data_IF_513970231196
#
_entry.id   IF_513970231196
#
_cell.length_a   1.000
_cell.length_b   1.000
_cell.length_c   1.000
_cell.angle_alpha   90.00
_cell.angle_beta   90.00
_cell.angle_gamma   90.00
#
_symmetry.space_group_name_H-M   'P 1'
#
loop_
_entity.id
_entity.type
_entity.pdbx_description
1 polymer ?
#
# COMPACT_ATOMS: atom_id res chain seq x y z
N UNK A 1 -28.63 -24.69 4.96
CA UNK A 1 -27.40 -23.85 5.12
C UNK A 1 -26.28 -24.68 5.45
N UNK A 2 -25.58 -24.59 4.70
CA UNK A 2 -24.25 -25.60 5.21
C UNK A 2 -23.44 -24.90 5.07
N UNK A 3 -22.35 -24.72 6.08
CA UNK A 3 -20.61 -24.08 6.30
C UNK A 3 -19.82 -24.97 5.62
N UNK A 4 -19.55 -24.68 4.47
CA UNK A 4 -17.68 -25.34 4.36
C UNK A 4 -16.81 -24.94 5.37
N UNK A 5 -16.48 -25.97 6.02
CA UNK A 5 -15.08 -25.63 6.65
C UNK A 5 -13.84 -25.90 6.00
N UNK A 6 -12.70 -25.30 6.52
CA UNK A 6 -11.62 -24.71 6.10
C UNK A 6 -11.38 -25.94 5.34
N UNK A 7 -10.16 -26.27 3.53
CA UNK A 7 -9.65 -26.89 3.24
C UNK A 7 -8.39 -27.43 4.10
N UNK A 8 -8.10 -28.60 4.61
CA UNK A 8 -6.54 -29.07 5.33
C UNK A 8 -5.51 -28.61 4.42
N UNK A 9 -4.47 -27.97 4.95
CA UNK A 9 -3.01 -27.97 4.63
C UNK A 9 -2.89 -29.35 3.84
N UNK A 10 -2.50 -28.66 2.16
CA UNK A 10 -1.61 -30.51 1.66
C UNK A 10 -0.24 -30.53 1.54
N UNK A 11 0.21 -30.87 2.70
CA UNK A 11 1.98 -31.08 2.66
C UNK A 11 2.05 -31.94 1.86
N UNK A 12 1.79 -32.68 0.78
CA UNK A 12 2.85 -32.63 -0.27
C UNK A 12 2.94 -32.55 -1.27
N UNK A 13 2.54 -30.75 -1.28
CA UNK A 13 2.93 -29.87 -2.11
C UNK A 13 4.69 -29.43 -1.68
N UNK A 14 4.41 -29.35 -0.38
CA UNK A 14 6.02 -28.48 0.53
C UNK A 14 7.32 -29.36 -0.16
N UNK A 15 7.26 -31.06 -0.23
CA UNK A 15 8.10 -31.73 -0.68
C UNK A 15 8.59 -31.64 -2.01
N UNK A 16 7.64 -31.12 -2.95
CA UNK A 16 8.10 -30.98 -3.83
C UNK A 16 8.57 -29.54 -4.48
N UNK A 17 8.70 -28.53 -3.84
CA UNK A 17 9.33 -27.31 -3.65
C UNK A 17 10.76 -27.40 -3.86
N UNK A 18 11.27 -28.83 -2.81
CA UNK A 18 12.86 -29.05 -2.51
C UNK A 18 13.29 -29.85 -3.69
N UNK A 19 12.72 -30.30 -4.23
CA UNK A 19 13.28 -30.93 -5.43
C UNK A 19 13.46 -30.03 -6.61
N UNK A 20 13.06 -29.17 -6.85
CA UNK A 20 12.85 -28.13 -7.75
C UNK A 20 14.43 -26.89 -8.49
N UNK A 21 14.66 -26.85 -6.76
CA UNK A 21 15.81 -25.60 -6.87
C UNK A 21 17.52 -26.05 -7.15
N UNK A 22 17.26 -27.58 -7.45
CA UNK A 22 18.89 -28.08 -7.80
C UNK A 22 19.13 -28.06 -8.88
N UNK A 23 18.08 -28.04 -9.82
CA UNK A 23 18.10 -28.28 -11.37
C UNK A 23 18.34 -26.98 -12.35
N UNK A 24 17.92 -25.62 -11.35
CA UNK A 24 18.03 -24.43 -12.16
C UNK A 24 18.84 -23.48 -12.55
N UNK A 25 20.13 -24.40 -11.43
CA UNK A 25 21.55 -23.45 -11.23
C UNK A 25 22.52 -23.91 -12.50
N UNK A 26 22.01 -24.22 -13.45
CA UNK A 26 23.07 -25.04 -15.08
C UNK A 26 22.80 -24.83 -16.02
N UNK A 27 21.73 -23.96 -16.39
CA UNK A 27 21.23 -23.55 -18.03
C UNK A 27 20.83 -22.19 -18.17
N UNK A 28 21.32 -21.35 -18.20
CA UNK A 28 20.88 -20.27 -18.64
C UNK A 28 22.09 -19.16 -19.17
N UNK A 29 23.18 -19.52 -19.73
CA UNK A 29 24.20 -18.87 -20.85
C UNK A 29 23.00 -18.24 -22.00
N UNK A 30 23.33 -16.84 -22.00
CA UNK A 30 22.48 -16.69 -23.27
C UNK A 30 21.30 -16.43 -24.22
N UNK A 31 20.46 -14.75 -23.55
CA UNK A 31 20.20 -13.94 -24.25
C UNK A 31 20.50 -12.50 -24.01
N UNK A 32 20.88 -12.03 -24.70
CA UNK A 32 21.28 -10.26 -24.83
C UNK A 32 19.96 -9.76 -25.39
N UNK A 33 19.03 -9.74 -24.54
CA UNK A 33 17.64 -8.75 -24.39
C UNK A 33 18.39 -7.05 -24.34
N UNK A 34 18.69 -6.64 -25.29
CA UNK A 34 18.29 -4.85 -25.65
C UNK A 34 17.39 -4.90 -24.56
N UNK A 35 17.68 -4.16 -23.87
CA UNK A 35 16.85 -2.80 -22.30
C UNK A 35 16.86 -2.02 -23.59
N UNK A 36 15.27 -1.35 -23.52
CA UNK A 36 15.10 -0.07 -24.20
C UNK A 36 16.02 0.74 -23.43
N UNK A 37 16.61 1.56 -24.14
CA UNK A 37 17.14 2.83 -23.38
C UNK A 37 15.96 3.13 -22.43
N UNK A 38 15.68 3.79 -21.47
CA UNK A 38 14.73 4.34 -20.60
C UNK A 38 15.54 5.60 -20.95
N UNK A 39 14.88 6.66 -21.85
CA UNK A 39 15.41 7.96 -21.85
C UNK A 39 15.30 8.58 -20.10
N UNK A 40 16.39 8.58 -20.09
CA UNK A 40 16.49 9.59 -18.19
C UNK A 40 15.94 10.71 -18.84
N UNK A 41 15.03 11.04 -17.88
CA UNK A 41 14.64 12.66 -18.17
C UNK A 41 15.59 13.33 -17.81
N UNK A 42 15.74 14.61 -18.21
CA UNK A 42 16.70 15.12 -17.67
C UNK A 42 16.72 16.10 -16.19
N UNK A 43 16.48 15.24 -15.43
CA UNK A 43 16.65 15.81 -13.83
C UNK A 43 18.15 15.84 -13.80
N UNK A 44 18.30 17.54 -13.65
CA UNK A 44 19.11 18.21 -13.37
C UNK A 44 19.31 18.07 -11.45
N UNK A 45 20.18 16.73 -11.66
CA UNK A 45 20.56 16.12 -10.41
C UNK A 45 21.64 17.83 -9.57
N UNK A 46 20.87 18.33 -9.18
CA UNK A 46 21.88 19.23 -8.65
C UNK A 46 22.02 18.89 -6.99
N UNK A 47 23.26 18.28 -6.74
CA UNK A 47 23.38 17.18 -5.60
C UNK A 47 24.03 18.60 -4.68
N UNK A 48 23.49 18.92 -4.46
CA UNK A 48 23.98 20.09 -3.25
C UNK A 48 23.74 19.19 -2.39
N UNK A 49 25.14 19.58 -1.82
CA UNK A 49 25.04 18.91 -0.33
C UNK A 49 24.32 19.65 0.67
N UNK A 50 24.04 18.90 2.00
CA UNK A 50 23.05 19.36 2.84
C UNK A 50 24.04 20.45 3.27
N UNK A 51 23.00 21.87 2.86
CA UNK A 51 23.71 22.97 3.29
C UNK A 51 23.67 23.21 5.08
N UNK A 52 24.62 22.96 5.70
CA UNK A 52 25.38 22.60 6.81
C UNK A 52 24.22 23.67 8.20
N UNK A 53 24.31 24.90 7.66
CA UNK A 53 23.69 26.56 8.20
C UNK A 53 22.16 26.27 7.94
N UNK A 54 21.87 25.96 7.03
CA UNK A 54 20.62 25.87 6.55
C UNK A 54 19.81 24.32 7.30
N UNK A 55 20.79 23.42 7.74
CA UNK A 55 20.18 22.11 8.69
C UNK A 55 19.99 22.78 9.64
N UNK A 56 20.93 23.13 10.35
CA UNK A 56 21.21 23.36 11.89
C UNK A 56 20.33 24.84 12.49
N UNK A 57 19.54 25.47 11.22
CA UNK A 57 18.91 26.15 11.38
C UNK A 57 17.36 25.42 11.38
N UNK A 58 17.06 23.96 10.97
CA UNK A 58 15.89 23.81 10.84
C UNK A 58 16.01 23.05 11.63
N UNK A 59 16.77 22.26 12.45
CA UNK A 59 17.34 21.47 13.94
C UNK A 59 16.82 22.18 14.76
N UNK A 60 17.14 23.57 15.32
CA UNK A 60 16.90 24.59 16.01
C UNK A 60 15.28 24.93 16.37
N UNK A 61 14.90 25.72 15.09
CA UNK A 61 13.27 25.36 14.87
C UNK A 61 12.56 24.18 14.99
N UNK A 62 12.47 23.02 14.98
CA UNK A 62 12.17 21.85 15.32
C UNK A 62 12.15 21.77 16.82
N UNK A 63 13.27 21.74 17.45
CA UNK A 63 13.76 21.35 18.90
C UNK A 63 12.67 22.71 19.57
N UNK A 64 13.26 23.83 18.96
CA UNK A 64 12.12 24.88 19.87
C UNK A 64 10.96 24.89 19.83
N UNK A 65 10.24 24.75 18.86
CA UNK A 65 8.56 24.36 18.27
C UNK A 65 7.93 22.91 19.28
N UNK A 66 9.11 21.73 19.29
CA UNK A 66 8.79 20.67 19.75
C UNK A 66 8.41 20.88 21.26
N UNK A 67 9.26 21.61 21.58
CA UNK A 67 9.34 21.75 23.36
C UNK A 67 9.19 23.15 23.81
N UNK A 68 8.25 23.96 23.22
CA UNK A 68 7.84 25.02 23.34
C UNK A 68 6.26 24.58 24.57
N UNK A 69 6.39 25.77 25.63
CA UNK A 69 5.23 25.98 25.80
C UNK A 69 3.86 25.56 25.14
N UNK A 70 2.49 24.96 25.24
CA UNK A 70 1.95 23.84 25.98
C UNK A 70 2.73 22.73 26.18
N UNK A 71 4.05 22.19 25.17
CA UNK A 71 3.90 21.20 24.92
C UNK A 71 5.47 20.53 25.17
N UNK A 72 5.97 20.47 26.33
CA UNK A 72 6.90 19.96 27.11
C UNK A 72 7.12 19.01 27.32
N UNK A 73 5.16 18.27 27.89
CA UNK A 73 5.35 16.75 28.44
C UNK A 73 4.48 15.84 27.45
N UNK A 74 4.52 16.85 25.99
CA UNK A 74 4.44 15.92 24.69
C UNK A 74 5.06 14.80 24.31
N UNK A 75 4.85 13.49 23.94
CA UNK A 75 6.30 12.55 23.32
C UNK A 75 5.59 13.27 21.69
N UNK A 76 6.43 13.59 21.31
CA UNK A 76 7.21 13.67 19.66
C UNK A 76 7.90 12.88 19.10
N UNK A 77 7.16 11.75 17.94
CA UNK A 77 7.78 11.12 17.10
C UNK A 77 8.01 11.77 15.53
N UNK A 78 9.25 12.18 15.27
CA UNK A 78 9.64 12.96 13.88
C UNK A 78 10.67 11.89 13.19
N UNK A 79 10.68 11.76 12.20
CA UNK A 79 11.38 11.57 11.01
C UNK A 79 11.61 12.13 9.97
N UNK A 80 11.85 12.92 9.01
CA UNK A 80 12.72 13.52 7.83
C UNK A 80 13.41 13.30 7.31
N UNK A 81 12.89 12.90 6.30
CA UNK A 81 14.10 12.27 4.88
C UNK A 81 13.72 12.87 3.65
N UNK A 82 15.12 13.00 3.23
CA UNK A 82 15.20 13.36 1.77
C UNK A 82 14.54 12.01 0.84
N UNK A 83 13.66 12.01 0.01
CA UNK A 83 13.45 10.99 -0.95
C UNK A 83 14.71 10.67 -1.84
N UNK A 84 15.01 12.02 -2.60
CA UNK A 84 15.67 11.80 -3.61
C UNK A 84 17.23 11.19 -3.27
N UNK A 85 17.76 11.76 -2.25
CA UNK A 85 19.21 11.42 -1.87
C UNK A 85 18.83 10.42 -0.46
N UNK A 86 17.47 9.71 0.00
CA UNK A 86 17.86 8.71 0.74
C UNK A 86 18.50 9.23 2.15
N UNK A 87 18.98 10.53 2.46
CA UNK A 87 19.49 10.90 3.53
C UNK A 87 18.23 11.23 4.81
N UNK A 88 18.60 10.81 6.26
CA UNK A 88 18.23 11.36 7.33
C UNK A 88 18.68 12.74 7.38
N UNK A 89 17.28 14.06 7.93
CA UNK A 89 17.61 15.59 7.80
C UNK A 89 17.41 15.17 9.10
N UNK A 90 16.67 15.21 9.88
CA UNK A 90 16.25 15.26 11.26
C UNK A 90 15.45 13.74 11.87
N UNK A 91 15.57 13.42 13.03
CA UNK A 91 14.65 12.58 13.90
C UNK A 91 14.50 12.54 15.36
N UNK A 92 13.50 12.98 15.86
CA UNK A 92 13.19 12.61 16.95
C UNK A 92 12.40 11.21 17.76
N UNK A 93 12.87 9.99 18.64
CA UNK A 93 12.07 9.41 18.91
C UNK A 93 11.70 8.31 17.92
N UNK A 94 12.44 8.19 16.67
CA UNK A 94 11.99 7.47 15.84
C UNK A 94 11.35 5.92 15.44
N UNK A 95 12.10 5.38 17.16
CA UNK A 95 11.23 3.89 16.82
C UNK A 95 10.63 3.46 18.11
N UNK A 96 10.02 4.76 18.81
CA UNK A 96 9.11 4.79 19.87
C UNK A 96 7.62 4.87 19.00
N UNK A 97 6.97 3.30 19.73
CA UNK A 97 5.69 3.33 18.89
C UNK A 97 4.56 4.38 19.84
N UNK A 98 4.02 5.07 18.80
CA UNK A 98 2.57 5.64 18.78
C UNK A 98 1.30 5.46 18.27
N UNK A 99 0.52 5.97 18.72
CA UNK A 99 -1.13 5.71 18.08
C UNK A 99 -0.99 6.78 16.67
N UNK A 100 -0.95 5.99 15.43
CA UNK A 100 -0.78 6.83 14.44
C UNK A 100 -1.86 7.55 14.02
N UNK A 101 -3.02 7.11 14.44
CA UNK A 101 -4.78 7.43 14.77
C UNK A 101 -4.62 7.66 12.24
N UNK A 102 -5.68 9.03 12.17
CA UNK A 102 -5.53 8.76 10.66
C UNK A 102 -4.49 7.99 9.64
N UNK A 103 -2.85 8.69 10.30
CA UNK A 103 -1.79 8.16 9.97
C UNK A 103 -1.74 6.72 8.94
N UNK A 104 -2.69 5.97 9.89
CA UNK A 104 -2.46 3.99 9.87
C UNK A 104 -3.23 4.08 8.07
N UNK A 105 -3.94 5.14 7.81
CA UNK A 105 -4.88 5.08 6.57
C UNK A 105 -3.26 4.76 5.00
N UNK A 106 -2.50 5.36 5.03
CA UNK A 106 -0.94 5.19 4.42
C UNK A 106 -0.79 3.56 4.23
N UNK A 107 -1.22 3.24 5.51
CA UNK A 107 -0.34 1.54 5.37
C UNK A 107 -1.41 0.90 4.74
N UNK A 108 -2.78 1.31 5.17
CA UNK A 108 -4.21 0.28 4.68
C UNK A 108 -3.94 0.70 2.67
N UNK A 109 -3.80 2.02 2.72
CA UNK A 109 -4.18 2.32 0.90
C UNK A 109 -2.29 1.46 0.31
N UNK A 110 -1.88 1.47 1.00
CA UNK A 110 -0.35 0.84 0.46
C UNK A 110 -0.75 -0.66 0.00
N UNK A 111 -0.87 -1.23 0.94
CA UNK A 111 -1.58 -2.74 0.99
C UNK A 111 -2.55 -3.30 -0.02
N UNK A 112 -3.79 -2.37 0.59
CA UNK A 112 -4.86 -2.44 -0.39
C UNK A 112 -4.78 -1.98 -1.82
N UNK A 113 -4.11 -1.20 -2.12
CA UNK A 113 -3.49 -0.91 -4.07
C UNK A 113 -2.15 -1.75 -4.63
N UNK A 114 -1.52 -2.94 -3.52
CA UNK A 114 -1.24 -3.85 -3.93
C UNK A 114 -1.66 -5.37 -3.92
N UNK A 115 -3.05 -5.35 -3.22
CA UNK A 115 -3.65 -6.64 -3.49
C UNK A 115 -4.91 -6.80 -4.30
N UNK A 116 -5.33 -5.42 -4.40
CA UNK A 116 -6.12 -5.33 -5.21
C UNK A 116 -6.20 -4.27 -7.10
N UNK A 117 -5.10 -3.41 -6.63
CA UNK A 117 -4.51 -2.63 -7.81
C UNK A 117 -5.15 -1.13 -7.25
N UNK A 118 -4.67 -0.41 -8.52
CA UNK A 118 -4.81 0.97 -8.09
C UNK A 118 -6.46 1.36 -8.82
N UNK A 119 -6.72 0.13 -10.25
CA UNK A 119 -7.84 0.55 -11.34
C UNK A 119 -9.04 -0.24 -10.52
N UNK A 120 -9.25 -1.36 -9.35
CA UNK A 120 -9.80 -2.28 -8.80
C UNK A 120 -11.56 -1.37 -8.66
N UNK A 121 -12.34 -1.79 -8.49
CA UNK A 121 -14.34 -1.27 -8.81
C UNK A 121 -14.36 -2.11 -7.80
N UNK A 122 -15.58 -1.93 -7.09
CA UNK A 122 -16.62 -2.58 -6.37
C UNK A 122 -17.52 -2.81 -7.46
N UNK A 123 -18.31 -3.58 -7.40
CA UNK A 123 -19.46 -4.03 -8.52
C UNK A 123 -20.95 -4.25 -7.34
N UNK A 124 -21.91 -3.53 -7.78
CA UNK A 124 -23.77 -4.33 -6.75
C UNK A 124 -24.48 -4.49 -8.59
N UNK A 125 -24.26 -5.84 -8.27
CA UNK A 125 -25.07 -6.61 -9.17
C UNK A 125 -26.94 -6.97 -8.38
N UNK A 126 -27.69 -6.82 -9.56
CA UNK A 126 -29.02 -7.42 -9.22
C UNK A 126 -29.31 -8.82 -9.80
N UNK A 127 -29.74 -9.93 -9.03
CA UNK A 127 -30.23 -10.93 -9.58
C UNK A 127 -31.87 -11.33 -9.00
N UNK A 128 -32.32 -12.24 -10.15
CA UNK A 128 -33.56 -12.62 -9.72
C UNK A 128 -33.39 -14.21 -9.83
N UNK A 129 -34.72 -14.73 -9.00
CA UNK A 129 -34.88 -16.44 -8.94
C UNK A 129 -36.36 -16.70 -9.73
N UNK A 130 -36.82 -15.28 -10.32
CA UNK A 130 -38.07 -15.07 -10.74
C UNK A 130 -38.35 -15.18 -12.28
N UNK A 131 -39.14 -15.13 -12.59
CA UNK A 131 -39.38 -15.02 -14.26
C UNK A 131 -40.05 -13.36 -14.32
N UNK A 132 -39.40 -13.20 -15.71
CA UNK A 132 -39.92 -12.06 -15.83
C UNK A 132 -41.50 -12.12 -17.18
N UNK A 133 -42.59 -11.73 -17.14
CA UNK A 133 -43.51 -12.15 -17.87
C UNK A 133 -44.70 -11.17 -17.89
N UNK A 134 -45.23 -10.44 -18.54
CA UNK A 134 -46.03 -9.50 -19.28
C UNK A 134 -45.75 -8.06 -18.31
N UNK A 135 -44.18 -7.82 -18.06
CA UNK A 135 -43.35 -6.80 -17.38
C UNK A 135 -43.17 -6.52 -15.32
N UNK A 136 -43.92 -7.74 -15.46
CA UNK A 136 -43.83 -8.33 -14.10
C UNK A 136 -43.18 -9.58 -13.68
N UNK A 137 -42.15 -8.91 -12.61
CA UNK A 137 -41.34 -9.96 -12.14
C UNK A 137 -42.34 -11.27 -10.87
N UNK A 138 -42.34 -12.36 -11.49
CA UNK A 138 -42.63 -13.31 -10.49
C UNK A 138 -41.35 -13.98 -9.74
N UNK A 139 -40.89 -13.63 -8.74
CA UNK A 139 -40.07 -13.95 -7.86
C UNK A 139 -39.35 -12.82 -6.94
N UNK A 140 -38.21 -13.33 -6.19
CA UNK A 140 -37.49 -12.09 -5.62
C UNK A 140 -36.50 -11.09 -6.27
N UNK A 141 -36.32 -10.24 -6.11
CA UNK A 141 -35.42 -9.14 -6.84
C UNK A 141 -34.24 -8.84 -5.28
N UNK A 142 -32.91 -9.38 -5.37
CA UNK A 142 -31.58 -9.88 -4.64
C UNK A 142 -30.93 -8.67 -5.57
N UNK A 143 -30.41 -7.61 -4.66
CA UNK A 143 -29.39 -6.63 -4.72
C UNK A 143 -28.40 -7.37 -3.80
N UNK A 144 -27.33 -7.60 -4.53
CA UNK A 144 -26.04 -8.22 -4.32
C UNK A 144 -24.56 -7.00 -4.46
N UNK A 145 -24.13 -6.79 -3.63
CA UNK A 145 -23.52 -4.86 -3.34
C UNK A 145 -21.96 -6.07 -2.93
N UNK A 146 -20.85 -5.27 -3.36
CA UNK A 146 -19.23 -6.14 -2.63
C UNK A 146 -18.42 -5.46 -2.30
N UNK A 147 -19.27 -3.78 -1.22
CA UNK A 147 -18.80 -3.41 -0.42
C UNK A 147 -18.35 -2.06 -1.06
N UNK A 148 -18.82 -1.66 -1.86
CA UNK A 148 -18.82 0.28 -2.69
C UNK A 148 -19.43 1.06 -1.54
N UNK A 149 -18.26 1.65 -0.65
CA UNK A 149 -18.44 3.12 0.02
C UNK A 149 -19.12 4.04 -0.61
N UNK A 150 -19.01 4.31 -2.24
CA UNK A 150 -19.89 5.20 -2.85
C UNK A 150 -21.21 5.10 -3.22
N UNK A 151 -21.51 4.20 -3.21
CA UNK A 151 -23.41 3.82 -2.99
C UNK A 151 -24.07 5.13 -2.67
N UNK A 152 -25.09 5.66 -3.00
CA UNK A 152 -25.67 6.79 -2.99
C UNK A 152 -26.71 6.76 -3.35
N UNK A 153 -27.75 7.25 -2.93
CA UNK A 153 -29.33 7.54 -3.53
C UNK A 153 -29.50 8.50 -4.46
N UNK A 154 -28.60 9.05 -5.08
CA UNK A 154 -28.62 9.94 -6.93
C UNK A 154 -29.81 9.10 -7.94
N UNK A 155 -30.09 10.20 -8.32
CA UNK A 155 -31.09 9.72 -9.08
C UNK A 155 -30.99 10.57 -10.05
#
# INVERSE_FOLDING_TARGET
>A
VSYKLARPIDWSRLLAITTSIAVAVLTVTGCASRLPTATAFPGTSTSSVLDTPALARLHRILDKTLYSAPLETTLWGVDVRSIDRHEQIFTRNPDVLLTPASTLKIITLAVASQQLGWNDRFETVLFTNGRIEQNVLHGDLIARGSGDPTIDNDV
#
